data_IF_093748300390
#
_entry.id   IF_093748300390
#
_cell.length_a   1.000
_cell.length_b   1.000
_cell.length_c   1.000
_cell.angle_alpha   90.00
_cell.angle_beta   90.00
_cell.angle_gamma   90.00
#
_symmetry.space_group_name_H-M   'P 1'
#
loop_
_entity.id
_entity.type
_entity.pdbx_description
1 polymer ?
#
# COMPACT_ATOMS: atom_id res chain seq x y z
N UNK A 1 -16.54 -22.33 -7.66
CA UNK A 1 -15.10 -23.15 -7.61
C UNK A 1 -15.28 -24.20 -6.79
N UNK A 2 -14.67 -25.94 -7.09
CA UNK A 2 -14.95 -26.33 -6.09
C UNK A 2 -14.07 -26.30 -4.48
N UNK A 3 -14.66 -27.05 -3.92
CA UNK A 3 -13.72 -26.75 -2.84
C UNK A 3 -12.45 -27.85 -2.21
N UNK A 4 -12.83 -29.04 -3.27
CA UNK A 4 -11.15 -29.79 -3.13
C UNK A 4 -10.42 -29.43 -4.00
N UNK A 5 -9.83 -28.17 -4.58
CA UNK A 5 -8.72 -27.85 -5.24
C UNK A 5 -8.22 -26.84 -4.07
N UNK A 6 -8.82 -25.91 -3.36
CA UNK A 6 -8.20 -25.43 -2.17
C UNK A 6 -7.63 -25.79 -0.53
N UNK A 7 -8.67 -27.70 -0.96
CA UNK A 7 -8.30 -28.14 0.73
C UNK A 7 -7.07 -29.04 0.09
N UNK A 8 -6.55 -29.63 -1.57
CA UNK A 8 -5.47 -29.86 -1.84
C UNK A 8 -4.16 -29.20 -1.86
N UNK A 9 -4.48 -27.45 -2.20
CA UNK A 9 -3.61 -26.78 -1.88
C UNK A 9 -3.19 -26.46 -0.03
N UNK A 10 -4.06 -26.73 0.64
CA UNK A 10 -3.90 -26.04 2.13
C UNK A 10 -3.18 -27.27 2.80
N UNK A 11 -3.59 -28.83 2.32
CA UNK A 11 -2.46 -29.62 2.66
C UNK A 11 -1.14 -29.64 2.31
N UNK A 12 -0.86 -29.13 1.66
CA UNK A 12 0.79 -28.49 1.18
C UNK A 12 1.41 -27.20 1.88
N UNK A 13 0.58 -26.86 2.60
CA UNK A 13 0.41 -25.34 3.62
C UNK A 13 1.01 -23.93 2.40
N UNK A 14 0.20 -24.14 0.96
CA UNK A 14 -0.12 -23.27 0.44
C UNK A 14 -1.60 -22.53 0.51
N UNK A 15 -1.81 -21.57 0.32
CA UNK A 15 -2.62 -20.56 0.95
C UNK A 15 -2.60 -19.96 -0.39
N UNK A 16 -4.21 -20.24 -0.97
CA UNK A 16 -3.97 -18.95 -2.53
C UNK A 16 -4.55 -17.31 -1.63
N UNK A 17 -3.99 -16.47 -1.97
CA UNK A 17 -4.11 -15.12 -1.45
C UNK A 17 -5.25 -14.64 -2.40
N UNK A 18 -6.20 -13.98 -1.45
CA UNK A 18 -7.21 -13.21 -2.26
C UNK A 18 -6.52 -11.48 -2.42
N UNK A 19 -6.29 -11.14 -3.45
CA UNK A 19 -6.12 -10.02 -3.82
C UNK A 19 -7.11 -9.00 -3.26
N UNK A 20 -6.75 -7.74 -2.78
CA UNK A 20 -8.13 -6.90 -2.29
C UNK A 20 -7.07 -5.55 -2.77
N UNK A 21 -8.61 -4.85 -3.57
CA UNK A 21 -8.02 -3.52 -4.13
C UNK A 21 -8.56 -2.36 -2.64
N UNK A 22 -8.18 -1.02 -2.74
CA UNK A 22 -9.30 0.06 -2.26
C UNK A 22 -10.23 0.16 -2.81
N UNK A 23 -11.06 0.33 -2.07
CA UNK A 23 -12.72 0.54 -2.51
C UNK A 23 -12.17 1.79 -3.21
N UNK A 24 -13.27 2.23 -4.45
CA UNK A 24 -13.49 2.35 -5.01
C UNK A 24 -13.80 4.18 -4.38
N UNK A 25 -14.46 4.60 -3.04
CA UNK A 25 -13.86 6.01 -2.12
C UNK A 25 -12.84 6.44 -2.13
N UNK A 26 -11.64 5.39 -1.84
CA UNK A 26 -10.53 6.28 -1.43
C UNK A 26 -9.76 6.63 -2.59
N UNK A 27 -8.91 7.95 -2.35
CA UNK A 27 -8.13 8.29 -3.36
C UNK A 27 -7.08 8.05 -3.06
N UNK A 28 -6.65 7.49 -3.96
CA UNK A 28 -4.97 6.77 -4.49
C UNK A 28 -4.27 7.63 -4.63
N UNK A 29 -4.16 8.92 -4.89
CA UNK A 29 -3.28 10.01 -4.54
C UNK A 29 -2.61 10.15 -3.38
N UNK A 30 -3.13 9.79 -2.37
CA UNK A 30 -2.30 10.04 -0.83
C UNK A 30 -2.83 8.53 -0.57
N UNK A 31 -2.84 7.49 -0.99
CA UNK A 31 -2.66 6.36 -0.70
C UNK A 31 -1.57 6.25 0.60
N UNK A 32 -1.86 5.47 1.49
CA UNK A 32 -0.40 5.12 2.43
C UNK A 32 0.57 4.07 1.77
N UNK A 33 1.60 4.70 1.84
CA UNK A 33 2.91 3.97 1.20
C UNK A 33 4.38 4.04 2.24
N UNK A 34 4.77 3.11 1.51
CA UNK A 34 6.08 3.35 2.55
C UNK A 34 7.80 3.19 1.51
N UNK A 35 8.03 4.53 1.11
CA UNK A 35 9.25 4.67 0.46
C UNK A 35 10.11 4.18 0.68
N UNK A 36 10.45 3.11 0.03
CA UNK A 36 11.59 2.19 0.29
C UNK A 36 13.29 2.56 -0.04
N UNK A 37 13.20 3.14 -0.96
CA UNK A 37 14.15 4.30 -1.16
C UNK A 37 14.18 5.01 -2.47
N UNK A 38 14.81 5.63 -2.95
CA UNK A 38 14.98 6.53 -3.81
C UNK A 38 15.16 8.50 -4.11
N UNK A 39 14.59 9.20 -2.88
CA UNK A 39 14.29 10.23 -3.14
C UNK A 39 14.87 11.00 -1.70
N UNK A 40 14.93 10.57 -0.54
CA UNK A 40 15.72 10.85 1.09
C UNK A 40 16.65 12.30 0.98
N UNK A 41 17.28 12.09 -0.10
CA UNK A 41 18.19 13.25 -0.15
C UNK A 41 17.60 14.58 -1.37
N UNK A 42 16.56 14.14 -1.82
CA UNK A 42 15.76 15.38 -2.49
C UNK A 42 14.70 16.33 -2.01
N UNK A 43 15.34 17.34 -1.36
CA UNK A 43 14.47 18.68 -0.76
C UNK A 43 12.46 18.96 -1.83
N UNK A 44 13.22 19.06 -3.05
CA UNK A 44 11.74 19.52 -3.66
C UNK A 44 10.87 18.68 -3.79
N UNK A 45 11.43 17.27 -4.10
CA UNK A 45 10.44 16.39 -3.95
C UNK A 45 9.34 15.84 -2.39
N UNK A 46 10.42 15.78 -1.98
CA UNK A 46 9.36 16.35 0.01
C UNK A 46 8.40 17.75 0.03
N UNK A 47 8.93 18.49 -0.51
CA UNK A 47 8.28 19.76 -0.46
C UNK A 47 7.32 19.68 -1.16
N UNK A 48 7.53 19.04 -2.20
CA UNK A 48 6.01 18.89 -3.16
C UNK A 48 5.13 17.28 -2.31
N UNK A 49 6.16 16.85 -1.78
CA UNK A 49 4.61 15.45 -1.06
C UNK A 49 4.02 16.23 0.15
N UNK A 50 4.39 17.33 0.84
CA UNK A 50 4.46 18.31 1.84
C UNK A 50 2.83 18.73 1.31
N UNK A 51 2.64 19.38 0.38
CA UNK A 51 1.73 20.03 -0.77
C UNK A 51 0.76 19.18 -0.93
N UNK A 52 1.42 17.89 -1.40
CA UNK A 52 0.35 16.63 -2.18
C UNK A 52 -0.79 16.06 -0.58
N UNK A 53 -0.01 15.76 0.65
CA UNK A 53 -0.40 15.27 1.36
C UNK A 53 -1.14 16.22 2.61
N UNK A 54 -0.79 17.52 2.43
CA UNK A 54 -1.58 18.77 3.17
C UNK A 54 -1.52 18.34 4.68
N UNK A 55 -3.17 17.98 4.66
CA UNK A 55 -3.72 18.01 6.15
C UNK A 55 -4.09 16.32 6.37
N UNK A 56 -3.95 15.64 5.69
CA UNK A 56 -4.24 14.18 5.27
C UNK A 56 -2.86 13.83 6.60
N UNK A 57 -3.86 12.23 7.12
CA UNK A 57 -3.14 11.55 8.23
C UNK A 57 -1.77 11.03 7.25
N UNK A 58 -0.56 11.07 8.23
CA UNK A 58 0.68 10.76 7.50
C UNK A 58 1.67 11.00 8.47
N UNK A 59 2.83 9.91 8.28
CA UNK A 59 3.91 10.02 8.82
C UNK A 59 4.87 10.87 8.57
N UNK A 60 5.10 11.40 7.75
CA UNK A 60 5.90 12.43 7.35
C UNK A 60 6.38 13.33 7.75
N UNK A 61 5.94 13.96 8.90
CA UNK A 61 6.16 14.96 10.15
C UNK A 61 6.71 14.53 11.01
N UNK A 62 6.78 12.66 11.39
CA UNK A 62 7.29 12.09 12.38
C UNK A 62 8.90 12.18 12.28
N UNK A 63 9.76 12.44 11.94
CA UNK A 63 11.18 12.77 11.72
C UNK A 63 11.83 14.06 12.15
#
# INVERSE_FOLDING_TARGET
MDNTTYDRFARLGVKIPQVVLPAKRVDLSTWAVVACDQYTSQPEYWRKVEQEVADAPSTLRLV
#
